data_IF_600285853846
#
_entry.id   IF_600285853846
#
_cell.length_a   1.000
_cell.length_b   1.000
_cell.length_c   1.000
_cell.angle_alpha   90.00
_cell.angle_beta   90.00
_cell.angle_gamma   90.00
#
_symmetry.space_group_name_H-M   'P 1'
#
loop_
_entity.id
_entity.type
_entity.pdbx_description
1 polymer ?
#
# COMPACT_ATOMS: atom_id res chain seq x y z
N UNK A 1 -4.95 72.60 12.51
CA UNK A 1 -4.17 71.18 12.90
C UNK A 1 -5.67 70.58 12.11
N UNK A 2 -4.98 69.52 11.19
CA UNK A 2 -6.15 68.70 10.62
C UNK A 2 -5.49 66.94 10.78
N UNK A 3 -6.56 66.64 11.47
CA UNK A 3 -6.29 64.86 11.86
C UNK A 3 -6.87 64.23 10.98
N UNK A 4 -5.58 63.25 10.78
CA UNK A 4 -6.16 62.53 9.75
C UNK A 4 -6.16 60.94 10.19
N UNK A 5 -7.54 60.68 10.61
CA UNK A 5 -7.66 59.16 10.55
C UNK A 5 -7.48 58.52 9.64
N UNK A 6 -6.58 57.60 9.79
CA UNK A 6 -6.17 56.16 9.32
C UNK A 6 -6.88 55.20 9.89
N UNK A 7 -7.65 55.17 9.09
CA UNK A 7 -8.85 53.49 9.48
C UNK A 7 -7.77 52.15 8.51
N UNK A 8 -6.73 51.60 9.92
CA UNK A 8 -6.51 50.24 9.22
C UNK A 8 -6.89 49.35 9.41
N UNK A 9 -7.78 48.94 8.08
CA UNK A 9 -8.80 47.49 7.87
C UNK A 9 -7.91 46.38 7.64
N UNK A 10 -7.61 45.75 9.07
CA UNK A 10 -7.22 44.86 8.96
C UNK A 10 -8.19 43.61 8.52
N UNK A 11 -7.92 43.52 7.71
CA UNK A 11 -8.36 41.60 6.49
C UNK A 11 -7.80 40.73 7.22
N UNK A 12 -8.34 40.34 8.01
CA UNK A 12 -8.17 39.05 8.35
C UNK A 12 -8.75 37.98 7.59
N UNK A 13 -7.90 37.21 6.88
CA UNK A 13 -7.84 36.09 5.88
C UNK A 13 -8.30 35.25 6.80
N UNK A 14 -9.47 34.76 7.07
CA UNK A 14 -9.91 33.92 7.42
C UNK A 14 -9.35 32.49 6.02
N UNK A 15 -8.32 31.77 6.42
CA UNK A 15 -7.72 30.00 5.82
C UNK A 15 -8.89 29.39 6.39
N UNK A 16 -10.00 29.46 5.59
CA UNK A 16 -11.20 28.12 4.84
C UNK A 16 -9.87 27.18 5.07
N UNK A 17 -9.60 26.50 6.65
CA UNK A 17 -9.21 24.27 6.16
C UNK A 17 -10.30 24.15 4.74
N UNK A 18 -10.28 24.02 3.58
CA UNK A 18 -11.01 23.41 3.23
C UNK A 18 -10.69 21.40 3.40
N UNK A 19 -11.75 20.48 3.65
CA UNK A 19 -12.03 19.45 4.52
C UNK A 19 -11.15 18.55 2.91
N UNK A 20 -9.97 17.56 3.61
CA UNK A 20 -9.03 16.64 2.41
C UNK A 20 -10.09 16.26 1.45
N UNK A 21 -9.17 16.12 0.16
CA UNK A 21 -10.20 14.93 -0.59
C UNK A 21 -9.35 13.86 -0.46
N UNK A 22 -10.25 12.38 -0.75
CA UNK A 22 -9.74 11.10 -1.50
C UNK A 22 -9.87 11.21 -2.59
N UNK A 23 -8.75 11.63 -3.69
CA UNK A 23 -8.92 12.01 -4.92
C UNK A 23 -8.35 10.55 -5.72
N UNK A 24 -7.99 9.24 -5.13
CA UNK A 24 -7.45 8.44 -6.17
C UNK A 24 -7.54 6.94 -5.03
N UNK A 25 -7.41 6.21 -5.66
CA UNK A 25 -7.54 4.73 -4.78
C UNK A 25 -6.61 3.82 -6.01
N UNK A 26 -5.84 3.12 -5.06
CA UNK A 26 -4.91 1.97 -5.76
C UNK A 26 -5.21 0.75 -5.40
N UNK A 27 -4.90 -0.60 -5.26
CA UNK A 27 -5.05 -1.44 -5.00
C UNK A 27 -3.49 -2.08 -5.40
N UNK A 28 -3.22 -3.39 -4.63
CA UNK A 28 -1.53 -3.72 -5.01
C UNK A 28 -1.88 -5.43 -3.99
N UNK A 29 -2.43 -6.69 -4.77
CA UNK A 29 -2.37 -7.70 -4.10
C UNK A 29 -1.18 -8.15 -4.24
N UNK A 30 -1.48 -9.21 -2.83
CA UNK A 30 0.20 -9.55 -2.70
C UNK A 30 -0.62 -11.44 -2.39
N UNK A 31 0.64 -12.16 -1.71
CA UNK A 31 0.28 -13.69 -1.83
C UNK A 31 0.02 -13.67 0.33
N UNK A 32 0.56 -12.06 0.76
CA UNK A 32 0.10 -12.67 2.31
C UNK A 32 -0.96 -11.48 3.07
N UNK A 33 -0.75 -10.52 1.74
CA UNK A 33 -1.39 -9.17 2.24
C UNK A 33 -1.98 -8.59 1.27
N UNK A 34 -3.28 -7.77 0.68
CA UNK A 34 -3.05 -6.54 0.02
C UNK A 34 -3.25 -5.32 0.22
N UNK A 35 -2.47 -4.15 -0.30
CA UNK A 35 -2.47 -2.97 0.13
C UNK A 35 -3.44 -2.28 -0.76
N UNK A 36 -4.45 -1.51 0.01
CA UNK A 36 -5.46 0.09 -0.45
C UNK A 36 -4.55 0.71 -0.29
N UNK A 37 -4.21 1.80 -1.01
CA UNK A 37 -4.00 3.45 -0.96
C UNK A 37 -5.20 4.08 -1.42
N UNK A 38 -5.00 5.06 -0.58
CA UNK A 38 -6.18 6.36 -0.54
C UNK A 38 -5.09 7.27 -0.98
N UNK A 39 -5.08 7.74 -2.43
CA UNK A 39 -4.57 9.14 -2.32
C UNK A 39 -5.11 10.12 -1.96
N UNK A 40 -4.60 10.98 -1.00
CA UNK A 40 -5.25 12.16 -0.71
C UNK A 40 -5.01 13.66 -0.87
N UNK A 41 -5.56 14.72 -0.71
CA UNK A 41 -5.45 15.56 -1.39
C UNK A 41 -4.55 16.85 -0.18
N UNK A 42 -4.49 15.77 1.06
CA UNK A 42 -3.85 16.74 2.14
C UNK A 42 -3.49 15.54 3.57
N UNK A 43 -3.11 15.84 4.51
CA UNK A 43 -2.94 14.94 5.79
C UNK A 43 -4.50 14.58 5.84
N UNK A 44 -4.49 13.16 6.33
CA UNK A 44 -5.86 13.06 7.02
C UNK A 44 -5.79 11.97 8.10
N UNK A 45 -6.47 12.52 9.05
CA UNK A 45 -7.04 11.90 10.45
C UNK A 45 -7.57 10.65 9.78
N UNK A 46 -7.65 9.45 10.51
CA UNK A 46 -8.27 8.03 10.39
C UNK A 46 -8.67 7.11 11.33
N UNK A 47 -9.30 6.60 11.46
CA UNK A 47 -9.92 5.34 12.43
C UNK A 47 -10.52 4.29 11.28
N UNK A 48 -9.25 2.96 11.44
CA UNK A 48 -9.83 1.98 10.87
C UNK A 48 -9.85 0.53 11.92
N UNK A 49 -11.15 0.03 11.65
CA UNK A 49 -11.73 -1.03 12.28
C UNK A 49 -12.72 -2.20 11.46
N UNK A 50 -12.59 -3.46 12.25
CA UNK A 50 -13.70 -4.58 11.61
C UNK A 50 -14.87 -4.51 11.98
N UNK A 51 -15.88 -5.27 11.42
CA UNK A 51 -17.32 -5.37 11.73
C UNK A 51 -17.10 -7.13 10.59
N UNK A 52 -17.89 -7.53 12.15
CA UNK A 52 -18.16 -8.76 11.93
C UNK A 52 -19.47 -9.17 11.68
N UNK A 53 -20.26 -10.58 10.53
CA UNK A 53 -21.98 -10.27 10.19
C UNK A 53 -22.51 -9.34 9.44
N UNK A 54 -22.01 -9.07 8.21
CA UNK A 54 -20.96 -9.55 7.59
C UNK A 54 -19.23 -9.24 7.76
N UNK A 55 -18.26 -9.79 7.57
CA UNK A 55 -16.78 -9.30 7.07
C UNK A 55 -17.15 -7.74 6.81
N UNK A 56 -16.17 -7.18 7.42
CA UNK A 56 -16.43 -5.42 6.68
C UNK A 56 -15.12 -4.82 7.40
N UNK A 57 -14.32 -3.90 6.66
CA UNK A 57 -13.27 -3.18 6.97
C UNK A 57 -14.13 -1.80 6.84
N UNK A 58 -14.02 -0.85 8.20
CA UNK A 58 -14.30 0.39 8.32
C UNK A 58 -13.21 1.76 8.19
N UNK A 59 -13.12 2.32 7.42
CA UNK A 59 -12.24 3.70 7.06
C UNK A 59 -12.95 4.79 7.50
N UNK A 60 -13.07 5.70 8.61
CA UNK A 60 -13.30 6.72 8.42
C UNK A 60 -12.39 7.24 8.87
N UNK A 61 -12.80 8.58 7.95
CA UNK A 61 -11.53 9.70 7.49
C UNK A 61 -12.70 10.83 8.28
N UNK A 62 -11.47 11.86 8.76
CA UNK A 62 -12.23 13.42 9.41
C UNK A 62 -12.12 14.27 8.26
N UNK A 63 -12.77 15.01 7.91
CA UNK A 63 -12.99 16.45 7.54
C UNK A 63 -12.54 15.67 5.52
N UNK A 64 -13.31 15.03 5.53
CA UNK A 64 -12.91 14.36 4.11
C UNK A 64 -13.88 13.95 3.06
N UNK A 65 -13.64 14.53 2.31
CA UNK A 65 -14.85 14.51 0.70
C UNK A 65 -14.13 13.39 -0.51
N UNK A 66 -15.04 12.71 -0.96
CA UNK A 66 -14.90 11.40 -1.68
C UNK A 66 -14.68 12.47 -3.37
N UNK A 67 -13.27 12.63 -4.15
CA UNK A 67 -13.50 13.26 -5.16
C UNK A 67 -13.20 11.99 -6.47
N UNK A 68 -12.94 10.57 -5.89
CA UNK A 68 -13.45 9.85 -7.22
C UNK A 68 -14.08 8.22 -7.07
N UNK A 69 -14.15 7.34 -7.91
CA UNK A 69 -15.36 6.57 -8.06
C UNK A 69 -14.04 5.02 -8.06
N UNK A 70 -14.92 4.46 -6.50
CA UNK A 70 -14.20 3.22 -6.28
C UNK A 70 -14.83 2.18 -7.18
N UNK A 71 -15.79 2.30 -8.07
CA UNK A 71 -16.55 1.62 -9.12
C UNK A 71 -15.47 0.78 -9.56
N UNK A 72 -14.39 1.89 -10.25
CA UNK A 72 -13.47 1.01 -11.25
C UNK A 72 -11.91 0.60 -10.78
N UNK A 73 -12.46 0.31 -9.83
CA UNK A 73 -11.03 -0.54 -9.38
C UNK A 73 -11.22 -1.91 -9.49
N UNK A 74 -9.97 -2.17 -9.90
CA UNK A 74 -9.97 -3.69 -10.40
C UNK A 74 -9.93 -4.41 -8.70
N UNK A 75 -10.62 -5.02 -8.49
CA UNK A 75 -10.90 -6.23 -7.03
C UNK A 75 -10.27 -7.43 -6.89
N UNK A 76 -9.54 -8.03 -8.41
CA UNK A 76 -9.34 -9.04 -8.76
C UNK A 76 -7.98 -9.46 -7.93
N UNK A 77 -7.72 -10.57 -7.04
CA UNK A 77 -6.75 -11.17 -6.41
C UNK A 77 -6.37 -10.46 -5.07
N UNK A 78 -7.80 -9.66 -5.04
CA UNK A 78 -7.88 -9.22 -3.21
C UNK A 78 -8.73 -10.33 -2.10
N UNK A 79 -8.87 -9.22 -1.37
CA UNK A 79 -9.78 -9.93 -0.43
C UNK A 79 -11.25 -9.53 -0.08
N UNK A 80 -11.09 -7.74 -0.90
CA UNK A 80 -12.26 -6.96 -0.99
C UNK A 80 -13.48 -7.70 -2.08
N UNK A 81 -14.75 -7.79 -1.81
CA UNK A 81 -15.83 -8.02 -2.80
C UNK A 81 -16.34 -6.51 -3.34
N UNK A 82 -16.31 -5.85 -2.38
CA UNK A 82 -16.61 -4.09 -2.77
C UNK A 82 -16.66 -3.12 -2.08
N UNK A 83 -15.90 -2.17 -2.54
CA UNK A 83 -15.93 -0.86 -1.76
C UNK A 83 -17.27 0.57 -1.59
N UNK A 84 -17.49 0.62 -0.96
CA UNK A 84 -18.41 1.57 -0.76
C UNK A 84 -18.20 2.72 0.04
N UNK A 85 -18.53 3.80 0.13
CA UNK A 85 -18.70 4.94 0.98
C UNK A 85 -19.77 5.97 1.06
N UNK A 86 -19.52 6.39 1.99
CA UNK A 86 -20.94 7.88 2.00
C UNK A 86 -20.50 8.64 3.27
N UNK A 87 -20.97 10.14 3.38
CA UNK A 87 -20.73 11.32 4.19
C UNK A 87 -21.04 10.71 6.06
N UNK A 88 -20.08 10.93 6.72
CA UNK A 88 -20.72 10.59 8.59
C UNK A 88 -20.13 12.43 8.53
N UNK A 89 -20.83 12.18 10.17
CA UNK A 89 -20.87 13.15 11.06
C UNK A 89 -20.82 14.74 10.34
N UNK A 90 -21.59 14.93 9.22
CA UNK A 90 -20.92 15.96 8.54
C UNK A 90 -20.27 15.92 7.34
N UNK A 91 -19.19 16.29 7.88
CA UNK A 91 -17.77 16.50 7.24
C UNK A 91 -16.86 15.25 7.45
N UNK A 92 -17.17 14.22 7.76
CA UNK A 92 -16.28 13.02 7.81
C UNK A 92 -16.89 12.09 6.96
N UNK A 93 -15.61 11.36 6.04
CA UNK A 93 -15.91 10.06 4.87
C UNK A 93 -15.96 8.63 5.68
N UNK A 94 -16.54 8.59 5.85
CA UNK A 94 -16.88 6.49 5.68
C UNK A 94 -16.41 6.28 4.24
N UNK A 95 -15.26 5.43 4.57
CA UNK A 95 -15.19 4.07 3.58
C UNK A 95 -15.42 2.72 4.01
N UNK A 96 -16.36 2.11 3.37
CA UNK A 96 -16.62 0.43 3.71
C UNK A 96 -15.99 -0.48 2.99
N UNK A 97 -15.35 -1.78 2.87
CA UNK A 97 -14.61 -2.56 2.32
C UNK A 97 -15.49 -3.73 2.70
N UNK A 98 -16.30 -4.29 2.18
CA UNK A 98 -17.30 -5.89 2.33
C UNK A 98 -15.98 -7.24 2.00
N UNK A 99 -15.79 -7.46 2.76
CA UNK A 99 -14.57 -8.88 2.60
C UNK A 99 -15.01 -9.90 2.51
N UNK A 100 -14.15 -10.99 1.99
CA UNK A 100 -14.87 -12.27 2.06
C UNK A 100 -14.35 -13.42 3.15
N UNK A 101 -13.57 -12.84 4.15
CA UNK A 101 -13.62 -13.50 5.35
C UNK A 101 -12.67 -12.42 6.35
N UNK A 102 -12.45 -12.58 7.49
CA UNK A 102 -12.26 -11.71 8.52
C UNK A 102 -10.52 -11.50 8.74
N UNK A 103 -10.32 -10.32 8.59
CA UNK A 103 -8.77 -9.64 8.02
C UNK A 103 -8.69 -8.82 8.91
N UNK A 104 -6.99 -8.95 9.44
CA UNK A 104 -6.23 -8.14 10.34
C UNK A 104 -5.85 -6.58 9.69
N UNK A 105 -6.21 -5.47 9.63
CA UNK A 105 -5.50 -4.20 9.10
C UNK A 105 -4.99 -3.68 10.04
N UNK A 106 -3.98 -3.32 8.93
CA UNK A 106 -2.86 -2.19 9.29
C UNK A 106 -2.99 -1.29 8.80
N UNK A 107 -2.93 0.52 9.35
CA UNK A 107 -3.07 1.51 8.76
C UNK A 107 -2.02 2.69 9.21
N UNK A 108 -1.25 3.40 8.33
CA UNK A 108 -0.28 4.51 8.07
C UNK A 108 -0.12 5.24 7.12
N UNK A 109 0.20 6.81 7.12
CA UNK A 109 -0.33 7.76 6.18
C UNK A 109 1.54 7.76 5.68
N UNK A 110 1.27 8.35 4.55
CA UNK A 110 2.53 8.43 4.01
C UNK A 110 2.73 10.12 3.30
N UNK A 111 3.66 10.90 3.83
CA UNK A 111 4.33 11.88 3.11
C UNK A 111 4.17 11.92 1.97
N UNK A 112 3.88 13.39 1.33
CA UNK A 112 4.36 13.52 -0.29
C UNK A 112 5.44 13.06 -0.57
N UNK A 113 5.47 12.66 -1.90
CA UNK A 113 7.28 12.59 -2.55
C UNK A 113 7.06 13.44 -3.73
N UNK A 114 8.37 13.01 -5.00
CA UNK A 114 8.38 13.33 -6.53
C UNK A 114 7.25 12.76 -7.15
N UNK A 115 6.56 12.15 -6.28
CA UNK A 115 6.04 11.20 -7.73
C UNK A 115 4.53 11.78 -7.58
N UNK A 116 4.19 11.40 -5.92
CA UNK A 116 2.94 11.03 -5.11
C UNK A 116 2.37 12.15 -4.03
N UNK A 117 1.43 12.30 -4.26
CA UNK A 117 0.93 13.50 -2.64
C UNK A 117 0.67 12.65 -1.61
N UNK A 118 -0.08 13.42 -0.57
CA UNK A 118 -0.01 12.25 0.97
C UNK A 118 -1.11 11.09 0.45
N UNK A 119 -0.76 10.22 1.13
CA UNK A 119 -1.27 9.13 1.15
C UNK A 119 -2.21 7.99 2.27
N UNK A 120 -3.24 7.57 2.48
CA UNK A 120 -3.41 6.68 3.73
C UNK A 120 -3.65 5.58 3.10
N UNK A 121 -2.42 4.15 3.83
CA UNK A 121 -2.15 3.13 2.66
C UNK A 121 -3.24 2.42 3.97
N UNK A 122 -3.61 1.29 4.12
CA UNK A 122 -4.23 -0.19 4.58
C UNK A 122 -4.09 -0.92 3.89
N UNK A 123 -3.33 -1.59 4.57
CA UNK A 123 -2.86 -3.20 4.39
C UNK A 123 -3.90 -4.16 4.76
N UNK A 124 -4.48 -5.10 4.29
CA UNK A 124 -5.07 -6.53 4.48
C UNK A 124 -4.48 -7.11 4.33
N UNK A 125 -4.32 -7.24 5.96
CA UNK A 125 -3.26 -8.93 5.70
C UNK A 125 -3.96 -10.15 6.42
N UNK A 126 -3.66 -11.19 5.59
CA UNK A 126 -4.65 -12.60 5.31
C UNK A 126 -3.79 -13.39 6.13
N UNK A 127 -3.55 -13.33 7.18
CA UNK A 127 -2.60 -14.22 8.11
C UNK A 127 -3.28 -16.21 7.66
N UNK A 128 -4.90 -15.98 6.80
CA UNK A 128 -5.14 -17.07 6.26
C UNK A 128 -4.16 -17.61 5.06
N UNK A 129 -3.89 -16.43 4.54
CA UNK A 129 -2.46 -16.38 2.95
C UNK A 129 -1.43 -16.36 3.32
N UNK A 130 -0.60 -15.90 4.58
CA UNK A 130 0.27 -15.95 4.68
C UNK A 130 1.13 -17.42 5.43
N UNK A 131 0.56 -18.87 5.00
CA UNK A 131 0.41 -19.54 4.75
C UNK A 131 1.44 -20.28 3.59
N UNK A 132 2.52 -18.87 3.04
CA UNK A 132 3.42 -19.23 2.56
C UNK A 132 4.32 -20.01 3.44
N UNK A 133 4.57 -21.33 2.53
CA UNK A 133 5.07 -22.43 3.93
C UNK A 133 5.64 -21.63 4.83
N UNK A 134 5.15 -21.87 6.33
CA UNK A 134 5.49 -22.01 7.59
C UNK A 134 7.11 -22.27 7.66
N UNK A 135 7.69 -21.26 7.89
CA UNK A 135 9.62 -21.19 7.78
C UNK A 135 9.63 -22.85 8.57
N UNK A 136 9.93 -23.50 7.74
CA UNK A 136 10.40 -24.92 8.16
C UNK A 136 11.85 -24.77 8.56
N UNK A 137 12.25 -24.83 10.14
CA UNK A 137 13.34 -25.31 10.82
C UNK A 137 14.61 -25.71 8.93
N UNK A 138 15.24 -24.45 9.13
CA UNK A 138 16.96 -25.06 8.25
C UNK A 138 17.12 -26.58 8.15
N UNK A 139 16.83 -27.63 7.10
CA UNK A 139 16.88 -29.03 7.70
C UNK A 139 18.54 -28.84 7.03
N UNK A 140 19.61 -28.93 7.44
CA UNK A 140 21.15 -29.10 6.46
C UNK A 140 21.13 -30.23 6.52
N UNK A 141 20.44 -30.07 5.13
CA UNK A 141 21.23 -31.86 4.43
C UNK A 141 22.42 -32.08 4.28
N UNK A 142 23.39 -32.47 5.19
CA UNK A 142 24.68 -32.41 4.94
C UNK A 142 24.66 -33.84 3.81
N UNK A 143 25.61 -33.72 2.92
CA UNK A 143 26.08 -35.15 1.82
C UNK A 143 26.98 -35.46 2.63
N UNK A 144 27.42 -37.02 2.09
CA UNK A 144 28.54 -37.65 2.61
C UNK A 144 29.82 -37.13 2.60
N UNK A 145 30.13 -36.01 1.59
CA UNK A 145 31.23 -35.06 1.48
C UNK A 145 30.86 -34.16 2.14
N UNK A 146 30.10 -33.53 3.03
CA UNK A 146 30.48 -32.74 4.08
C UNK A 146 29.56 -31.41 3.64
N UNK A 147 29.37 -31.44 2.35
CA UNK A 147 28.85 -30.31 1.59
C UNK A 147 27.40 -30.27 2.09
N UNK A 148 26.36 -28.70 1.61
CA UNK A 148 25.12 -28.73 2.01
C UNK A 148 25.24 -27.63 1.06
N UNK A 149 23.73 -27.74 0.90
CA UNK A 149 23.11 -27.44 -0.06
C UNK A 149 23.06 -25.55 -0.10
N UNK A 150 23.75 -24.83 -0.77
CA UNK A 150 23.56 -23.27 -0.50
C UNK A 150 22.03 -22.75 -0.93
N UNK A 151 21.51 -22.08 -0.41
CA UNK A 151 20.36 -20.71 -0.36
C UNK A 151 21.08 -19.84 -0.93
N UNK A 152 20.56 -19.48 -2.04
CA UNK A 152 20.96 -17.62 -2.17
C UNK A 152 19.60 -17.04 -2.33
N UNK A 153 19.32 -16.24 -0.99
CA UNK A 153 17.92 -14.70 -1.59
C UNK A 153 18.64 -14.09 -2.39
N UNK A 154 17.69 -13.76 -2.99
CA UNK A 154 17.28 -12.74 -3.98
C UNK A 154 16.95 -11.56 -3.59
N UNK A 155 17.06 -10.29 -3.00
CA UNK A 155 16.19 -9.52 -3.15
C UNK A 155 15.81 -8.32 -4.28
N UNK A 156 14.44 -8.42 -4.83
CA UNK A 156 14.13 -7.26 -5.74
C UNK A 156 13.68 -6.25 -5.10
N UNK A 157 14.51 -5.00 -5.08
CA UNK A 157 13.78 -3.91 -4.60
C UNK A 157 12.57 -3.17 -4.95
N UNK A 158 11.86 -2.46 -4.02
CA UNK A 158 10.73 -1.74 -4.69
C UNK A 158 9.48 -2.85 -4.66
N UNK A 159 8.15 -2.72 -5.65
CA UNK A 159 7.38 -3.21 -5.71
C UNK A 159 5.93 -2.37 -5.63
N UNK A 160 4.97 -3.07 -6.44
CA UNK A 160 3.57 -2.52 -5.92
C UNK A 160 3.35 -1.33 -6.14
N UNK A 161 3.18 0.01 -4.88
CA UNK A 161 3.06 1.17 -5.23
C UNK A 161 4.02 2.04 -5.07
N UNK A 162 5.89 1.53 -5.00
CA UNK A 162 6.60 1.66 -4.88
C UNK A 162 7.68 1.52 -6.36
N UNK A 163 7.81 2.65 -7.06
CA UNK A 163 8.21 2.12 -8.16
C UNK A 163 10.06 2.17 -8.54
N UNK A 164 10.58 2.76 -6.98
CA UNK A 164 11.98 2.82 -7.46
C UNK A 164 12.16 4.03 -8.23
N UNK A 165 13.21 3.90 -8.78
CA UNK A 165 13.80 5.49 -9.59
C UNK A 165 13.38 5.55 -10.66
N UNK A 166 12.72 6.48 -11.35
CA UNK A 166 11.99 5.97 -12.68
C UNK A 166 12.68 7.03 -13.64
N UNK A 167 13.40 6.41 -14.81
CA UNK A 167 14.32 6.56 -16.09
C UNK A 167 13.47 7.65 -16.77
N UNK A 168 14.34 8.68 -17.44
CA UNK A 168 13.64 9.35 -18.58
C UNK A 168 12.43 9.54 -19.37
N UNK A 169 12.34 7.55 -19.54
CA UNK A 169 11.71 7.35 -20.40
C UNK A 169 10.36 6.80 -20.00
N UNK A 170 10.41 7.01 -18.69
CA UNK A 170 9.01 5.96 -17.86
C UNK A 170 9.64 4.82 -17.76
N UNK A 171 11.34 4.27 -17.75
CA UNK A 171 11.13 2.87 -17.13
C UNK A 171 10.88 2.70 -15.79
N UNK A 172 10.60 1.85 -14.98
CA UNK A 172 10.90 2.21 -13.48
C UNK A 172 11.54 0.56 -12.58
N UNK A 173 12.42 1.33 -12.16
CA UNK A 173 13.22 0.00 -11.39
C UNK A 173 12.53 -0.97 -11.38
N UNK A 174 11.55 -1.03 -10.34
CA UNK A 174 10.89 -2.47 -9.36
C UNK A 174 11.02 -3.04 -10.87
N UNK A 175 10.39 -3.26 -11.98
CA UNK A 175 10.18 -3.25 -13.18
C UNK A 175 11.56 -4.63 -13.85
N UNK A 176 12.62 -3.37 -13.81
CA UNK A 176 13.95 -3.99 -14.19
C UNK A 176 14.68 -5.03 -13.11
N UNK A 177 14.84 -4.46 -11.80
CA UNK A 177 15.33 -5.53 -11.06
C UNK A 177 14.22 -6.73 -10.55
N UNK A 178 12.95 -6.44 -10.68
CA UNK A 178 12.10 -8.16 -10.42
C UNK A 178 12.80 -8.53 -12.06
N UNK A 179 12.72 -8.62 -13.26
CA UNK A 179 13.08 -9.50 -14.07
C UNK A 179 14.64 -9.67 -13.90
N UNK A 180 15.36 -8.72 -13.55
CA UNK A 180 16.67 -9.33 -12.91
C UNK A 180 17.06 -10.86 -12.09
N UNK A 181 16.41 -10.16 -11.14
CA UNK A 181 16.83 -11.34 -10.12
C UNK A 181 15.64 -12.47 -10.46
N UNK A 182 14.84 -13.02 -11.24
CA UNK A 182 14.31 -13.90 -11.70
C UNK A 182 15.45 -14.70 -12.47
N UNK A 183 15.49 -14.06 -13.66
CA UNK A 183 16.90 -14.66 -14.24
C UNK A 183 17.99 -15.04 -13.49
N UNK A 184 18.20 -13.92 -12.44
CA UNK A 184 19.68 -14.38 -11.35
C UNK A 184 19.59 -16.19 -11.02
N UNK A 185 17.74 -15.96 -10.43
CA UNK A 185 17.53 -16.89 -10.05
C UNK A 185 17.39 -18.55 -10.70
N UNK A 186 17.06 -18.19 -12.28
CA UNK A 186 16.78 -19.39 -13.22
C UNK A 186 18.74 -19.93 -13.29
N UNK A 187 19.22 -18.74 -12.98
CA UNK A 187 20.39 -19.42 -13.57
C UNK A 187 21.15 -19.85 -11.93
N UNK A 188 21.37 -19.31 -10.64
CA UNK A 188 21.44 -19.88 -9.55
C UNK A 188 20.92 -21.39 -9.57
N UNK A 189 19.54 -21.98 -9.96
CA UNK A 189 18.78 -22.95 -9.87
C UNK A 189 19.55 -23.85 -10.59
N UNK A 190 20.01 -23.88 -11.94
CA UNK A 190 20.75 -24.28 -12.48
C UNK A 190 21.72 -24.84 -12.13
N UNK A 191 22.88 -24.61 -10.98
CA UNK A 191 23.96 -25.23 -9.92
C UNK A 191 23.65 -25.88 -9.50
N UNK A 192 24.29 -27.05 -9.37
CA UNK A 192 24.52 -28.23 -8.34
C UNK A 192 24.67 -27.80 -6.86
N UNK A 193 23.81 -27.71 -6.26
CA UNK A 193 23.92 -27.59 -4.62
C UNK A 193 23.55 -26.39 -4.18
N UNK A 194 22.60 -25.77 -5.72
CA UNK A 194 22.40 -24.22 -5.75
C UNK A 194 20.76 -24.22 -5.30
N UNK A 195 20.39 -23.19 -4.60
CA UNK A 195 18.60 -22.84 -4.68
C UNK A 195 18.48 -21.40 -4.49
N UNK A 196 17.91 -20.58 -5.09
CA UNK A 196 17.39 -19.78 -5.20
C UNK A 196 15.99 -19.16 -4.90
N UNK A 197 16.07 -18.32 -3.99
CA UNK A 197 14.73 -17.76 -3.30
C UNK A 197 14.55 -16.38 -3.45
N UNK A 198 13.21 -15.72 -3.51
CA UNK A 198 13.14 -14.46 -4.11
C UNK A 198 12.42 -13.85 -3.12
N UNK A 199 12.46 -12.62 -2.47
CA UNK A 199 12.10 -12.02 -1.46
C UNK A 199 10.46 -11.68 -2.33
N UNK A 200 10.31 -11.56 -3.25
CA UNK A 200 8.94 -10.87 -4.30
C UNK A 200 9.19 -12.02 -5.13
N UNK A 201 7.78 -12.16 -6.14
CA UNK A 201 8.29 -12.90 -7.71
C UNK A 201 6.86 -12.07 -8.20
N UNK A 202 6.15 -10.70 -8.30
CA UNK A 202 5.37 -10.27 -8.17
C UNK A 202 5.34 -8.88 -8.09
N UNK A 203 4.64 -7.96 -8.86
CA UNK A 203 4.60 -6.73 -8.53
C UNK A 203 3.86 -5.89 -7.08
N UNK A 204 4.28 -6.26 -5.90
CA UNK A 204 3.74 -6.32 -4.10
C UNK A 204 5.09 -5.41 -3.69
N UNK A 205 4.86 -4.59 -3.17
CA UNK A 205 5.73 -4.08 -2.23
C UNK A 205 5.57 -5.29 -0.63
N UNK A 206 6.86 -5.45 -0.52
CA UNK A 206 7.58 -6.46 0.45
C UNK A 206 7.50 -5.61 2.02
#
# INVERSE_FOLDING_TARGET
MKILVIVALLLSASTVLAGTRVEGVRLWPAPDHTRLVLDTAGLVEHNVFSLSGPSRLVIDLKDAALSTDFSKVDLSGSPIQRIRSAPRNGNDLRVVLDLKSDIKPRSFVLEPNQQYGHRLVVDLIDEQGSRLDRATSPTVTQDSAGKRDIIVVIDAGHGGEDPGAIGPRGTREKDVVLRMAKRLADLINQQKGFTAKLTRTGDYYV
#
